data_IF_992364602309
#
_entry.id   IF_992364602309
#
_cell.length_a   1.000
_cell.length_b   1.000
_cell.length_c   1.000
_cell.angle_alpha   90.00
_cell.angle_beta   90.00
_cell.angle_gamma   90.00
#
_symmetry.space_group_name_H-M   'P 1'
#
loop_
_entity.id
_entity.type
_entity.pdbx_description
1 polymer ?
#
# COMPACT_ATOMS: atom_id res chain seq x y z
N UNK A 1 25.19 -7.09 14.60
CA UNK A 1 24.79 -5.85 14.20
C UNK A 1 25.48 -6.12 12.94
N UNK A 2 25.09 -5.50 11.55
CA UNK A 2 25.77 -5.60 10.73
C UNK A 2 25.87 -3.93 9.93
N UNK A 3 27.19 -3.98 9.46
CA UNK A 3 27.15 -2.57 8.64
C UNK A 3 27.65 -2.42 7.58
N UNK A 4 26.24 -1.71 7.02
CA UNK A 4 26.48 -2.24 5.23
C UNK A 4 26.55 -0.48 4.84
N UNK A 5 27.65 -0.40 4.32
CA UNK A 5 28.08 1.09 3.55
C UNK A 5 27.81 0.86 2.38
N UNK A 6 27.10 2.13 1.83
CA UNK A 6 26.43 2.13 0.60
C UNK A 6 27.21 3.38 -0.15
N UNK A 7 28.72 2.35 -1.31
CA UNK A 7 28.91 3.39 -2.24
C UNK A 7 28.45 3.70 -3.42
N UNK A 8 28.29 4.77 -3.96
CA UNK A 8 28.09 5.58 -5.56
C UNK A 8 26.21 5.88 -5.11
N UNK A 9 25.89 6.10 -4.06
CA UNK A 9 24.42 6.76 -4.08
C UNK A 9 24.28 8.12 -4.95
N UNK A 10 23.50 7.76 -6.05
CA UNK A 10 23.04 9.36 -6.81
C UNK A 10 22.69 10.56 -5.84
N UNK A 11 23.45 11.60 -5.94
CA UNK A 11 23.20 12.98 -5.56
C UNK A 11 21.98 12.98 -5.85
N UNK A 12 20.83 13.11 -6.43
CA UNK A 12 19.79 13.84 -6.10
C UNK A 12 18.50 12.45 -5.38
N UNK A 13 19.45 11.25 -5.44
CA UNK A 13 18.70 10.44 -4.51
C UNK A 13 18.82 10.61 -3.14
N UNK A 14 19.82 10.76 -2.62
CA UNK A 14 20.21 11.30 -1.71
C UNK A 14 19.40 12.00 -1.16
N UNK A 15 19.33 13.76 -1.77
CA UNK A 15 18.57 15.10 -1.72
C UNK A 15 17.00 14.52 -1.33
N UNK A 16 16.67 13.56 -2.05
CA UNK A 16 15.06 13.16 -2.07
C UNK A 16 14.58 12.86 -0.34
N UNK A 17 15.45 11.79 -0.31
CA UNK A 17 16.06 10.85 1.28
C UNK A 17 15.99 11.63 2.61
N UNK A 18 17.01 12.53 2.40
CA UNK A 18 16.96 13.88 3.20
C UNK A 18 15.76 14.53 3.35
N UNK A 19 15.28 15.01 2.67
CA UNK A 19 13.58 15.93 2.53
C UNK A 19 12.61 14.76 3.14
N UNK A 20 12.64 13.47 2.64
CA UNK A 20 11.74 12.68 3.46
C UNK A 20 12.48 12.62 4.60
N UNK A 21 13.40 12.38 4.97
CA UNK A 21 14.42 12.35 6.67
C UNK A 21 13.48 13.39 7.58
N UNK A 22 13.49 14.43 7.04
CA UNK A 22 12.99 15.66 7.77
C UNK A 22 11.39 15.93 7.57
N UNK A 23 10.96 15.07 7.16
CA UNK A 23 9.19 15.18 6.73
C UNK A 23 8.65 14.25 8.00
N UNK A 24 9.83 13.24 8.07
CA UNK A 24 9.59 12.07 8.99
C UNK A 24 10.13 12.25 10.75
N UNK A 25 10.73 13.62 10.51
CA UNK A 25 11.50 14.07 11.85
C UNK A 25 12.43 12.91 12.19
N UNK A 26 12.94 12.02 11.16
CA UNK A 26 14.06 10.80 11.54
C UNK A 26 15.78 11.38 10.84
N UNK A 27 16.54 10.97 11.59
CA UNK A 27 17.95 11.26 11.09
C UNK A 27 17.65 10.56 9.45
N UNK A 28 18.68 11.09 8.78
CA UNK A 28 19.04 10.42 7.42
C UNK A 28 19.47 8.79 7.85
N UNK A 29 20.16 8.38 8.51
CA UNK A 29 20.30 6.72 8.77
C UNK A 29 19.32 6.24 8.85
N UNK A 30 18.42 6.61 10.35
CA UNK A 30 16.95 5.94 10.59
C UNK A 30 16.68 5.85 9.14
N UNK A 31 16.25 6.54 8.63
CA UNK A 31 14.98 6.97 6.86
C UNK A 31 15.38 5.89 6.13
N UNK A 32 17.40 5.75 5.91
CA UNK A 32 17.78 4.49 5.23
C UNK A 32 17.11 3.36 6.08
N UNK A 33 17.50 2.90 6.92
CA UNK A 33 17.55 1.91 7.77
C UNK A 33 15.64 1.22 7.65
N UNK A 34 15.05 2.23 7.84
CA UNK A 34 13.24 2.56 7.62
C UNK A 34 12.56 1.99 6.15
N UNK A 35 13.34 2.46 5.03
CA UNK A 35 13.51 2.51 3.82
C UNK A 35 13.83 0.53 3.42
N UNK A 36 15.20 0.29 3.57
CA UNK A 36 15.59 -0.81 3.71
C UNK A 36 14.75 -1.57 4.40
N UNK A 37 14.46 -1.87 5.57
CA UNK A 37 13.25 -2.85 6.22
C UNK A 37 12.28 -2.55 5.46
N UNK A 38 11.41 -1.81 5.10
CA UNK A 38 9.92 -1.66 4.07
C UNK A 38 10.40 -2.31 2.56
N UNK A 39 11.40 -1.95 2.69
CA UNK A 39 12.38 -2.83 1.21
C UNK A 39 12.54 -4.18 1.57
N UNK A 40 13.04 -4.63 2.18
CA UNK A 40 13.18 -5.99 2.56
C UNK A 40 11.30 -6.57 2.58
N UNK A 41 10.25 -6.02 3.91
CA UNK A 41 8.98 -6.27 4.21
C UNK A 41 8.46 -6.26 3.03
N UNK A 42 8.38 -5.27 1.77
CA UNK A 42 7.85 -5.16 0.89
C UNK A 42 8.96 -6.17 -0.47
N UNK A 43 9.70 -6.26 -0.80
CA UNK A 43 10.35 -7.52 -1.26
C UNK A 43 9.58 -8.85 -1.00
N UNK A 44 9.45 -9.48 0.17
CA UNK A 44 8.20 -10.22 0.23
C UNK A 44 7.07 -9.93 -0.39
N UNK A 45 6.71 -8.81 -0.23
CA UNK A 45 5.63 -8.51 -1.37
C UNK A 45 5.59 -8.04 -2.53
N UNK A 46 6.87 -7.50 -2.97
CA UNK A 46 7.34 -7.80 -4.55
C UNK A 46 7.02 -9.13 -5.49
N UNK A 47 6.94 -10.06 -4.40
CA UNK A 47 5.77 -10.91 -5.37
C UNK A 47 4.80 -10.37 -5.46
N UNK A 48 4.80 -9.47 -6.20
CA UNK A 48 3.64 -8.48 -6.69
C UNK A 48 2.56 -9.04 -6.10
N UNK A 49 1.50 -8.75 -4.92
CA UNK A 49 0.70 -8.46 -5.05
C UNK A 49 -0.27 -8.69 -5.98
N UNK A 50 -0.54 -10.39 -5.83
CA UNK A 50 -0.98 -11.49 -6.93
C UNK A 50 -1.84 -10.76 -7.70
N UNK A 51 -1.64 -9.72 -8.78
CA UNK A 51 -2.71 -9.02 -9.84
C UNK A 51 -3.67 -10.16 -10.63
N UNK A 52 -3.37 -11.17 -10.22
CA UNK A 52 -4.00 -12.15 -11.07
C UNK A 52 -5.29 -12.90 -9.32
N UNK A 53 -4.89 -12.76 -8.09
CA UNK A 53 -5.60 -13.12 -7.28
C UNK A 53 -6.27 -11.45 -6.93
N UNK A 54 -6.47 -10.77 -7.19
CA UNK A 54 -6.55 -9.95 -7.51
C UNK A 54 -7.91 -9.55 -8.52
N UNK A 55 -7.18 -9.96 -9.63
CA UNK A 55 -8.55 -10.10 -11.03
C UNK A 55 -9.52 -10.67 -10.54
N UNK A 56 -9.19 -12.35 -9.59
CA UNK A 56 -9.64 -13.75 -9.19
C UNK A 56 -11.25 -12.90 -8.45
N UNK A 57 -10.71 -12.14 -7.11
CA UNK A 57 -11.61 -11.57 -6.52
C UNK A 57 -12.50 -11.11 -7.32
N UNK A 58 -12.07 -9.98 -7.97
CA UNK A 58 -13.41 -8.63 -8.56
C UNK A 58 -14.16 -9.62 -9.83
N UNK A 59 -13.59 -10.83 -10.19
CA UNK A 59 -14.17 -11.74 -11.37
C UNK A 59 -15.10 -12.29 -10.33
N UNK A 60 -14.86 -12.99 -8.81
CA UNK A 60 -15.72 -13.93 -7.84
C UNK A 60 -16.82 -12.67 -7.72
N UNK A 61 -16.63 -11.15 -7.46
CA UNK A 61 -17.23 -10.42 -6.77
C UNK A 61 -18.39 -10.02 -8.02
N UNK A 62 -17.99 -10.20 -9.46
CA UNK A 62 -18.95 -9.76 -10.49
C UNK A 62 -19.73 -10.87 -10.61
N UNK A 63 -19.45 -12.07 -10.59
CA UNK A 63 -20.02 -13.19 -10.91
C UNK A 63 -21.37 -13.14 -9.80
N UNK A 64 -21.46 -12.97 -8.58
CA UNK A 64 -22.28 -12.71 -7.26
C UNK A 64 -22.87 -12.15 -7.40
N UNK A 65 -22.78 -10.64 -8.07
CA UNK A 65 -23.55 -9.81 -8.59
C UNK A 65 -24.05 -9.24 -9.86
N UNK A 66 -23.79 -10.26 -10.86
CA UNK A 66 -24.44 -10.82 -11.71
C UNK A 66 -25.78 -11.23 -11.42
N UNK A 67 -26.75 -10.19 -12.16
CA UNK A 67 -28.43 -10.45 -12.37
C UNK A 67 -28.77 -10.32 -11.15
N UNK A 68 -28.10 -9.98 -9.81
CA UNK A 68 -28.96 -8.81 -8.72
C UNK A 68 -29.28 -7.30 -9.07
N UNK A 69 -30.51 -6.72 -9.04
CA UNK A 69 -30.46 -5.67 -9.24
C UNK A 69 -30.94 -5.07 -7.47
N UNK A 70 -30.01 -4.32 -7.17
CA UNK A 70 -30.06 -4.13 -6.01
C UNK A 70 -30.91 -2.52 -5.87
N UNK A 71 -31.61 -3.00 -4.87
CA UNK A 71 -32.43 -1.53 -4.65
C UNK A 71 -31.60 -0.36 -4.53
N UNK A 72 -31.73 0.83 -4.36
CA UNK A 72 -31.49 1.69 -4.20
C UNK A 72 -31.33 1.79 -2.48
N UNK A 73 -30.40 1.68 -2.07
CA UNK A 73 -29.70 1.43 -0.49
C UNK A 73 -30.06 2.61 0.17
N UNK A 74 -30.47 3.95 -0.80
CA UNK A 74 -30.83 4.69 0.46
C UNK A 74 -32.75 4.99 0.67
N UNK A 75 -33.37 3.61 0.19
CA UNK A 75 -34.56 3.44 0.15
C UNK A 75 -34.39 2.60 1.69
N UNK A 76 -34.00 1.64 1.65
CA UNK A 76 -33.80 0.58 2.97
C UNK A 76 -33.29 1.23 4.43
N UNK A 77 -32.58 1.84 4.05
CA UNK A 77 -31.90 2.42 5.08
C UNK A 77 -33.13 3.70 5.70
N UNK A 78 -33.52 4.37 4.45
CA UNK A 78 -34.87 4.92 4.85
C UNK A 78 -35.95 4.68 5.95
N UNK A 79 -36.12 3.13 5.75
CA UNK A 79 -37.15 2.39 6.08
C UNK A 79 -36.76 1.91 7.83
N UNK A 80 -35.82 1.64 7.66
CA UNK A 80 -35.08 1.50 9.16
C UNK A 80 -35.05 2.82 10.03
N UNK A 81 -35.02 3.18 9.79
CA UNK A 81 -34.83 4.80 10.33
C UNK A 81 -36.28 5.10 10.90
N UNK A 82 -37.23 4.79 10.47
CA UNK A 82 -38.55 4.76 10.86
C UNK A 82 -39.73 4.03 11.19
N UNK A 83 -38.68 2.48 11.97
CA UNK A 83 -38.97 1.79 12.69
C UNK A 83 -38.71 2.18 14.28
#
# INVERSE_FOLDING_TARGET
MAQVLVEDIDPMILGKIEILAKQHGRSLQEELKHILQQAAENEAYHTGGDMAKAREAVARAQARYTGRTFSDSAELIREDRQR
#
